data_IF_471283181850
#
_entry.id   IF_471283181850
#
_cell.length_a   1.000
_cell.length_b   1.000
_cell.length_c   1.000
_cell.angle_alpha   90.00
_cell.angle_beta   90.00
_cell.angle_gamma   90.00
#
_symmetry.space_group_name_H-M   'P 1'
#
loop_
_entity.id
_entity.type
_entity.pdbx_description
1 polymer ?
#
# COMPACT_ATOMS: atom_id res chain seq x y z
N UNK A 1 7.15 -14.41 -6.00
CA UNK A 1 6.59 -13.13 -5.79
C UNK A 1 6.81 -13.71 -4.00
N UNK A 2 6.90 -12.54 -3.18
CA UNK A 2 7.16 -12.62 -1.95
C UNK A 2 5.72 -12.03 -1.27
N UNK A 3 5.54 -12.47 -0.44
CA UNK A 3 4.47 -12.51 0.44
C UNK A 3 4.65 -11.81 2.08
N UNK A 4 4.64 -10.46 2.58
CA UNK A 4 4.32 -10.22 3.66
C UNK A 4 3.56 -9.73 4.56
N UNK A 5 3.43 -9.67 5.80
CA UNK A 5 1.84 -9.07 6.29
C UNK A 5 2.08 -8.07 7.26
N UNK A 6 1.27 -7.35 7.45
CA UNK A 6 1.53 -6.04 8.11
C UNK A 6 1.58 -6.49 9.67
N UNK A 7 2.08 -5.53 10.42
CA UNK A 7 1.76 -5.76 11.93
C UNK A 7 2.62 -4.78 12.68
N UNK A 8 2.20 -4.70 14.08
CA UNK A 8 2.60 -3.63 14.91
C UNK A 8 4.11 -3.62 15.65
N UNK A 9 5.36 -3.65 16.12
CA UNK A 9 6.10 -3.64 17.07
C UNK A 9 5.77 -4.41 18.22
N UNK A 10 5.50 -5.39 18.10
CA UNK A 10 4.57 -6.72 19.15
C UNK A 10 4.91 -7.66 19.57
N UNK A 11 4.91 -8.79 20.35
CA UNK A 11 4.86 -10.28 20.27
C UNK A 11 3.79 -10.99 19.10
N UNK A 12 2.84 -10.25 18.65
CA UNK A 12 1.79 -10.75 17.97
C UNK A 12 2.66 -11.27 16.77
N UNK A 13 3.58 -10.23 16.11
CA UNK A 13 4.61 -10.23 15.33
C UNK A 13 5.38 -11.72 14.75
N UNK A 14 5.15 -13.09 15.91
CA UNK A 14 5.69 -13.53 15.71
C UNK A 14 4.46 -14.78 14.98
N UNK A 15 3.55 -14.49 15.53
CA UNK A 15 2.71 -15.36 15.02
C UNK A 15 1.93 -15.37 13.58
N UNK A 16 2.20 -14.08 13.26
CA UNK A 16 2.65 -13.95 11.69
C UNK A 16 3.60 -14.42 10.52
N UNK A 17 4.49 -14.72 11.38
CA UNK A 17 5.56 -15.09 10.59
C UNK A 17 5.55 -16.59 10.87
N UNK A 18 4.58 -17.39 12.05
CA UNK A 18 4.45 -18.82 12.41
C UNK A 18 3.77 -19.16 11.04
N UNK A 19 2.93 -18.40 10.20
CA UNK A 19 2.11 -18.39 9.33
C UNK A 19 2.38 -18.25 8.37
N UNK A 20 3.87 -18.50 8.18
CA UNK A 20 4.48 -18.88 6.53
C UNK A 20 4.62 -17.34 5.45
N UNK A 21 4.22 -15.79 6.52
CA UNK A 21 5.15 -14.91 5.86
C UNK A 21 6.66 -14.68 5.29
N UNK A 22 6.55 -14.11 4.13
CA UNK A 22 8.21 -14.07 4.03
C UNK A 22 8.64 -12.90 4.72
N UNK A 23 8.56 -11.90 5.11
CA UNK A 23 8.45 -10.67 5.91
C UNK A 23 7.69 -9.96 6.46
N UNK A 24 7.91 -9.17 7.33
CA UNK A 24 7.38 -8.11 7.92
C UNK A 24 7.24 -6.49 7.08
N UNK A 25 5.91 -5.95 7.08
CA UNK A 25 6.12 -4.58 6.91
C UNK A 25 5.14 -4.10 8.14
N UNK A 26 6.29 -3.62 9.32
CA UNK A 26 6.08 -2.99 10.16
C UNK A 26 5.02 -1.69 10.21
N UNK A 27 3.77 -1.42 10.88
CA UNK A 27 3.21 -0.15 10.96
C UNK A 27 3.28 0.50 12.41
N UNK A 28 4.17 1.86 12.07
CA UNK A 28 4.39 2.57 13.07
C UNK A 28 2.53 3.21 13.57
N UNK A 29 2.56 3.19 14.77
CA UNK A 29 1.52 4.30 15.01
C UNK A 29 1.63 5.67 16.01
N UNK A 30 0.75 6.46 16.05
CA UNK A 30 0.85 7.66 17.04
C UNK A 30 1.50 7.63 18.11
N UNK A 31 1.87 6.55 18.85
CA UNK A 31 2.76 6.68 19.99
C UNK A 31 4.47 6.55 19.76
N UNK A 32 4.83 5.81 18.59
CA UNK A 32 5.81 6.44 17.74
C UNK A 32 6.21 7.85 17.79
N UNK A 33 5.01 8.45 17.24
CA UNK A 33 5.44 9.86 17.22
C UNK A 33 6.14 10.94 18.41
N UNK A 34 5.49 10.14 19.47
CA UNK A 34 5.34 11.41 20.46
C UNK A 34 6.71 10.42 22.09
N UNK A 35 6.97 9.09 21.51
CA UNK A 35 7.71 8.79 22.40
C UNK A 35 9.08 8.36 22.10
N UNK A 36 10.38 8.16 22.83
CA UNK A 36 11.37 7.24 22.40
C UNK A 36 11.01 5.90 21.51
N UNK A 37 10.91 5.47 20.54
CA UNK A 37 10.73 4.43 19.69
C UNK A 37 11.16 3.36 20.82
N UNK A 38 10.30 1.90 20.91
CA UNK A 38 10.95 1.19 21.76
C UNK A 38 11.55 0.22 20.33
N UNK A 39 13.01 0.11 20.76
CA UNK A 39 13.70 -0.55 20.23
C UNK A 39 13.39 -1.82 21.00
N UNK A 40 12.47 -2.69 20.11
CA UNK A 40 12.79 -4.49 20.82
C UNK A 40 13.46 -4.72 19.61
N UNK A 41 15.14 -5.49 20.40
CA UNK A 41 16.16 -5.72 19.83
C UNK A 41 16.11 -7.33 19.64
N UNK A 42 15.27 -8.11 20.38
CA UNK A 42 14.51 -9.59 20.57
C UNK A 42 13.83 -9.37 19.21
N UNK A 43 12.91 -8.70 18.56
CA UNK A 43 12.31 -8.58 17.46
C UNK A 43 12.71 -8.44 16.32
N UNK A 44 13.37 -7.22 16.68
CA UNK A 44 14.43 -6.30 15.10
C UNK A 44 15.43 -7.64 14.75
N UNK A 45 15.91 -8.31 15.49
CA UNK A 45 16.97 -9.74 15.02
C UNK A 45 16.10 -11.10 14.55
N UNK A 46 15.42 -11.19 14.77
CA UNK A 46 14.77 -12.39 14.88
C UNK A 46 13.64 -12.15 13.79
N UNK A 47 12.82 -11.31 13.54
CA UNK A 47 11.77 -10.90 12.47
C UNK A 47 12.38 -10.51 11.41
N UNK A 48 12.08 -10.89 10.54
CA UNK A 48 12.49 -9.97 8.82
C UNK A 48 11.78 -9.10 8.45
N UNK A 49 12.28 -7.62 8.85
CA UNK A 49 11.97 -6.64 8.63
C UNK A 49 11.80 -5.96 7.22
N UNK A 50 11.65 -5.71 5.85
CA UNK A 50 11.29 -5.18 4.54
C UNK A 50 10.77 -4.37 4.64
N UNK A 51 9.54 -3.87 5.19
CA UNK A 51 9.01 -2.65 4.81
C UNK A 51 8.63 -2.00 6.30
N UNK A 52 8.57 -0.70 6.54
CA UNK A 52 8.04 -0.33 7.49
C UNK A 52 7.12 1.23 6.84
N UNK A 53 5.96 0.65 7.27
CA UNK A 53 4.69 2.26 7.21
C UNK A 53 5.13 3.08 8.22
N UNK A 54 5.13 4.20 7.87
CA UNK A 54 4.99 6.22 8.54
C UNK A 54 3.54 5.65 9.19
N UNK A 55 3.72 6.22 10.50
CA UNK A 55 2.65 6.84 11.23
C UNK A 55 1.48 7.80 10.64
N UNK A 56 0.28 7.43 10.35
CA UNK A 56 -1.03 8.47 10.36
C UNK A 56 -0.82 9.43 11.53
N UNK A 57 -0.79 10.83 11.39
CA UNK A 57 -1.43 11.60 12.65
C UNK A 57 -2.50 11.91 12.49
N UNK A 58 -3.50 11.31 13.29
CA UNK A 58 -4.94 11.77 13.70
C UNK A 58 -5.42 12.98 13.87
N UNK A 59 -5.90 13.50 12.94
CA UNK A 59 -6.85 14.79 12.70
C UNK A 59 -5.73 15.76 12.12
N UNK A 60 -4.36 14.98 12.17
CA UNK A 60 -3.17 15.72 11.60
C UNK A 60 -3.07 16.03 9.83
N UNK A 61 -2.57 17.22 9.55
CA UNK A 61 -2.36 17.36 8.33
C UNK A 61 -1.00 16.23 7.88
N UNK A 62 -1.49 15.09 6.70
CA UNK A 62 -0.06 14.57 6.63
C UNK A 62 0.20 15.07 5.59
N UNK A 63 0.20 16.12 4.99
CA UNK A 63 1.20 16.73 4.43
C UNK A 63 2.49 17.24 4.53
N UNK A 64 3.59 16.65 3.60
CA UNK A 64 4.54 16.65 4.11
C UNK A 64 5.59 18.26 3.86
N UNK A 65 4.60 19.32 3.97
CA UNK A 65 4.89 20.81 4.41
C UNK A 65 4.72 20.95 5.29
N UNK A 66 3.54 19.60 5.89
CA UNK A 66 3.39 20.15 8.03
C UNK A 66 5.01 19.68 8.85
N UNK A 67 5.64 21.10 9.24
CA UNK A 67 6.33 20.93 10.38
C UNK A 67 6.61 19.50 10.88
N UNK A 68 5.26 19.21 11.35
CA UNK A 68 5.90 17.92 12.55
C UNK A 68 5.49 16.70 11.86
N UNK A 69 4.57 16.55 10.62
CA UNK A 69 4.92 15.31 9.53
C UNK A 69 6.06 14.89 8.98
N UNK A 70 6.70 15.93 8.90
CA UNK A 70 8.63 16.18 8.47
C UNK A 70 9.48 15.32 9.31
N UNK A 71 9.02 16.03 10.54
CA UNK A 71 10.20 15.66 11.59
C UNK A 71 9.56 13.77 12.18
N UNK A 72 8.10 13.38 11.94
CA UNK A 72 7.92 11.92 11.54
C UNK A 72 8.41 11.31 11.05
N UNK A 73 8.73 11.88 9.62
CA UNK A 73 8.86 11.32 8.16
C UNK A 73 10.59 11.24 8.56
N UNK A 74 11.38 12.11 8.57
CA UNK A 74 12.82 12.16 9.48
C UNK A 74 12.45 10.81 10.64
N UNK A 75 12.35 10.86 11.61
CA UNK A 75 12.34 10.00 12.49
C UNK A 75 12.07 7.96 11.67
N UNK A 76 10.69 8.36 11.15
CA UNK A 76 10.53 7.24 10.47
C UNK A 76 12.04 6.34 9.43
N UNK A 77 12.26 7.13 8.65
CA UNK A 77 13.37 7.13 7.98
C UNK A 77 14.87 6.59 8.48
N UNK A 78 15.23 7.45 9.80
CA UNK A 78 16.17 6.67 10.51
C UNK A 78 15.93 5.56 11.49
N UNK A 79 14.89 5.32 11.75
CA UNK A 79 14.44 4.07 11.98
C UNK A 79 14.58 3.32 11.20
N UNK A 80 13.72 3.05 10.07
CA UNK A 80 14.04 2.38 9.17
C UNK A 80 15.32 2.00 8.91
N UNK A 81 16.07 2.97 8.51
CA UNK A 81 17.84 2.87 8.33
C UNK A 81 18.24 1.76 9.36
N UNK A 82 17.82 2.31 10.40
CA UNK A 82 18.63 1.34 12.06
C UNK A 82 17.70 0.40 11.42
N UNK A 83 17.08 -0.35 11.25
CA UNK A 83 16.36 -1.71 11.09
C UNK A 83 17.37 -2.61 9.81
N UNK A 84 17.42 -1.74 8.49
CA UNK A 84 18.45 -1.57 7.61
C UNK A 84 19.91 -2.51 8.12
N UNK A 85 20.28 -1.72 8.71
CA UNK A 85 21.80 -1.74 9.17
C UNK A 85 22.28 -2.73 9.79
N UNK A 86 20.95 -2.98 10.68
CA UNK A 86 21.24 -4.51 12.02
C UNK A 86 20.86 -6.02 11.19
N UNK A 87 19.86 -5.69 10.25
CA UNK A 87 19.38 -6.73 9.46
C UNK A 87 20.42 -7.03 7.76
N UNK A 88 21.22 -6.38 7.41
CA UNK A 88 22.07 -6.42 6.53
C UNK A 88 21.14 -6.34 5.56
N UNK A 89 19.75 -5.49 5.32
CA UNK A 89 19.37 -5.58 3.86
C UNK A 89 19.00 -3.90 3.69
N UNK A 90 18.01 -3.63 2.60
CA UNK A 90 17.58 -2.56 2.67
C UNK A 90 15.83 -2.80 2.90
N UNK A 91 15.46 -1.49 3.94
CA UNK A 91 14.04 -1.41 4.17
C UNK A 91 13.05 -0.51 3.15
N UNK A 92 11.98 -0.93 3.01
CA UNK A 92 11.14 0.05 2.05
C UNK A 92 10.12 0.92 3.28
N UNK A 93 9.97 2.08 3.34
CA UNK A 93 8.96 3.22 3.64
C UNK A 93 8.33 3.66 3.10
N UNK A 94 7.06 3.44 3.33
CA UNK A 94 5.83 3.66 3.17
C UNK A 94 5.25 4.65 3.53
N UNK A 95 5.15 5.98 2.90
CA UNK A 95 4.48 7.12 3.51
C UNK A 95 3.12 7.47 2.88
N UNK A 96 2.24 8.30 3.06
CA UNK A 96 0.83 9.14 2.76
C UNK A 96 1.66 10.42 2.71
N UNK A 97 1.19 10.88 1.85
CA UNK A 97 1.31 12.68 1.32
C UNK A 97 0.28 13.50 1.43
N UNK A 98 -0.83 13.06 1.66
CA UNK A 98 -1.90 13.50 2.60
C UNK A 98 -2.68 15.16 1.63
N UNK A 99 -1.54 15.06 0.44
CA UNK A 99 -2.15 15.77 -0.08
C UNK A 99 -1.60 16.00 -1.75
N UNK A 100 -2.98 16.29 -2.38
CA UNK A 100 -2.88 16.25 -4.49
C UNK A 100 -1.70 17.38 -4.71
N UNK A 101 -1.52 16.74 -5.91
CA UNK A 101 -0.35 17.54 -6.82
C UNK A 101 -1.23 18.43 -7.40
N UNK A 102 -2.45 18.70 -7.08
CA UNK A 102 -3.05 20.44 -7.29
C UNK A 102 -2.33 21.23 -6.71
N UNK A 103 -2.80 20.56 -5.82
CA UNK A 103 -3.00 21.51 -4.31
C UNK A 103 -1.63 21.61 -4.16
N UNK A 104 -0.65 20.94 -4.08
CA UNK A 104 0.66 21.16 -4.14
C UNK A 104 1.60 22.78 -4.74
N UNK A 105 1.08 22.36 -6.18
CA UNK A 105 1.52 23.36 -7.01
C UNK A 105 0.71 24.75 -6.87
N UNK A 106 -0.80 25.03 -6.39
CA UNK A 106 -1.49 25.84 -5.86
C UNK A 106 -0.71 26.98 -4.70
N UNK A 107 0.14 25.78 -3.80
CA UNK A 107 0.84 26.26 -3.11
C UNK A 107 2.19 26.48 -2.96
N UNK A 108 2.92 26.79 -4.33
CA UNK A 108 4.61 26.58 -4.62
C UNK A 108 5.24 25.61 -4.06
N UNK A 109 4.56 24.27 -3.15
CA UNK A 109 4.97 23.49 -2.62
C UNK A 109 5.39 22.33 -3.54
N UNK A 110 5.24 22.59 -4.84
CA UNK A 110 5.51 21.01 -5.70
C UNK A 110 7.00 20.27 -5.48
N UNK A 111 8.12 21.55 -5.73
CA UNK A 111 8.96 21.26 -5.75
C UNK A 111 10.38 21.06 -4.52
N UNK A 112 9.21 21.75 -3.42
CA UNK A 112 10.13 21.80 -2.27
C UNK A 112 9.57 19.84 -1.48
N UNK A 113 8.22 19.57 -2.12
CA UNK A 113 8.25 18.16 -1.68
C UNK A 113 9.17 17.18 -2.22
N UNK A 114 9.50 17.41 -3.22
CA UNK A 114 10.62 16.62 -4.71
C UNK A 114 11.90 16.67 -3.67
N UNK A 115 12.40 17.65 -3.75
CA UNK A 115 13.52 18.08 -2.50
C UNK A 115 13.88 17.43 -1.79
N UNK A 116 12.03 17.05 -0.57
CA UNK A 116 12.35 16.57 0.63
C UNK A 116 12.82 14.98 0.69
N UNK A 117 11.66 14.39 -0.46
CA UNK A 117 11.56 12.81 -0.59
C UNK A 117 13.21 12.36 -1.26
N UNK A 118 13.71 13.12 -1.83
CA UNK A 118 15.24 13.04 -2.21
C UNK A 118 16.07 13.03 -1.19
N UNK A 119 15.96 14.07 -0.29
CA UNK A 119 16.69 14.27 0.70
C UNK A 119 16.96 13.32 2.21
N UNK A 120 15.47 12.82 2.06
CA UNK A 120 15.12 11.71 3.04
C UNK A 120 16.35 10.44 2.70
N UNK A 121 16.03 9.57 1.37
CA UNK A 121 16.96 9.02 0.79
C UNK A 121 18.17 8.99 0.89
N UNK A 122 18.90 10.37 0.80
CA UNK A 122 20.34 10.47 0.68
C UNK A 122 20.85 10.97 1.76
N UNK A 123 20.03 10.96 3.00
CA UNK A 123 20.17 10.86 4.16
C UNK A 123 20.09 9.39 5.03
N UNK A 124 19.97 8.58 4.36
CA UNK A 124 19.75 7.11 4.92
C UNK A 124 19.69 6.13 3.59
N UNK A 125 21.03 5.62 3.62
CA UNK A 125 22.03 5.12 2.43
C UNK A 125 21.02 3.49 1.92
N UNK A 126 20.31 3.06 3.23
CA UNK A 126 19.87 1.56 3.04
C UNK A 126 18.12 1.39 2.78
N UNK A 127 17.53 2.62 3.00
CA UNK A 127 16.18 3.22 2.82
C UNK A 127 15.48 3.10 1.59
N UNK A 128 14.63 3.03 0.58
CA UNK A 128 13.70 3.38 -0.20
C UNK A 128 12.38 3.52 0.30
N UNK A 129 11.71 4.86 -0.29
CA UNK A 129 10.30 4.63 -0.37
C UNK A 129 9.16 4.57 -1.06
N UNK A 130 8.35 4.48 -1.02
CA UNK A 130 7.01 4.49 -1.93
C UNK A 130 6.14 5.18 -1.24
N UNK A 131 5.17 6.17 -1.83
CA UNK A 131 4.28 7.42 -1.85
C UNK A 131 3.30 5.98 -2.21
N UNK A 132 2.07 6.27 -1.45
CA UNK A 132 1.07 5.00 -1.33
C UNK A 132 -0.16 5.87 -2.19
N UNK A 133 -0.71 5.64 -2.41
CA UNK A 133 -2.22 6.03 -3.09
C UNK A 133 -3.22 6.25 -1.73
N UNK A 134 -3.71 7.39 -1.53
CA UNK A 134 -4.56 6.73 -0.34
C UNK A 134 -6.23 7.11 -1.06
N UNK A 135 -7.29 6.68 -0.44
CA UNK A 135 -8.38 6.62 -1.21
C UNK A 135 -9.20 7.99 -0.50
N UNK A 136 -9.69 8.44 -2.03
CA UNK A 136 -10.66 9.74 -1.39
C UNK A 136 -12.07 9.40 -0.74
N UNK A 137 -12.34 8.42 -0.37
CA UNK A 137 -13.65 8.34 0.07
C UNK A 137 -13.36 7.66 2.12
N UNK A 138 -13.94 9.36 3.05
CA UNK A 138 -13.84 9.25 3.66
C UNK A 138 -14.93 8.23 4.33
N UNK A 139 -15.51 7.44 5.67
CA UNK A 139 -16.29 7.11 6.67
C UNK A 139 -17.26 8.21 7.55
N UNK A 140 -17.61 9.17 6.97
CA UNK A 140 -18.28 10.03 6.95
C UNK A 140 -20.27 9.75 6.68
N UNK A 141 -20.98 8.84 7.03
CA UNK A 141 -22.31 8.25 6.72
C UNK A 141 -23.02 9.43 5.87
N UNK A 142 -22.82 10.76 6.19
CA UNK A 142 -23.72 11.85 5.27
C UNK A 142 -22.91 12.48 4.42
N UNK A 143 -21.67 12.64 4.06
CA UNK A 143 -20.81 13.56 3.01
C UNK A 143 -19.65 12.86 2.51
N UNK A 144 -19.94 12.47 0.71
CA UNK A 144 -18.96 12.23 0.19
C UNK A 144 -18.05 13.49 0.63
N UNK A 145 -17.18 13.28 1.11
CA UNK A 145 -15.85 13.74 1.40
C UNK A 145 -14.97 13.64 -0.07
N UNK A 146 -14.75 14.53 -0.66
CA UNK A 146 -13.48 14.38 -1.73
C UNK A 146 -12.42 14.98 -0.94
N UNK A 147 -11.88 14.01 -0.01
CA UNK A 147 -9.85 14.73 0.36
C UNK A 147 -9.27 15.26 -0.72
N UNK A 148 -8.10 16.42 -0.74
CA UNK A 148 -7.56 16.28 -1.63
C UNK A 148 -6.70 15.47 -1.56
N UNK A 149 -6.81 14.61 -1.45
CA UNK A 149 -5.34 13.00 -1.11
C UNK A 149 -4.73 12.88 -2.17
N UNK A 150 -3.50 12.10 -2.17
CA UNK A 150 -2.62 12.00 -3.34
C UNK A 150 -3.38 10.72 -3.52
N UNK A 151 -3.90 10.54 -5.47
CA UNK A 151 -4.06 9.58 -5.96
C UNK A 151 -3.33 9.18 -6.63
N UNK A 152 -3.37 7.74 -6.90
CA UNK A 152 -2.57 6.69 -7.28
C UNK A 152 -1.98 7.51 -8.82
N UNK A 153 -2.82 8.45 -9.69
CA UNK A 153 -2.02 8.91 -10.46
C UNK A 153 -1.15 10.51 -10.36
N UNK A 154 -1.54 10.56 -9.05
CA UNK A 154 -0.48 11.62 -8.72
C UNK A 154 0.10 11.54 -8.29
N UNK A 155 0.34 9.89 -7.04
CA UNK A 155 1.50 9.57 -6.65
C UNK A 155 2.57 9.01 -8.01
N UNK A 156 1.81 8.59 -8.81
CA UNK A 156 2.79 7.91 -9.90
C UNK A 156 3.28 9.25 -10.83
N UNK A 157 2.68 10.41 -11.31
CA UNK A 157 3.29 11.60 -11.50
C UNK A 157 4.21 12.16 -10.98
N UNK A 158 4.14 12.36 -9.45
CA UNK A 158 5.31 12.60 -8.84
C UNK A 158 6.40 11.84 -8.52
N UNK A 159 6.66 10.65 -8.62
CA UNK A 159 7.49 9.87 -8.52
C UNK A 159 8.22 9.63 -10.02
N UNK A 160 7.61 9.92 -11.34
CA UNK A 160 8.06 10.25 -12.80
C UNK A 160 9.02 11.57 -12.58
N UNK A 161 8.39 12.20 -12.35
CA UNK A 161 8.92 13.45 -11.92
C UNK A 161 9.95 13.59 -10.81
N UNK A 162 10.13 13.23 -10.17
CA UNK A 162 11.48 12.90 -9.11
C UNK A 162 12.60 12.06 -9.75
N UNK A 163 12.13 10.99 -10.65
CA UNK A 163 13.08 9.88 -11.15
C UNK A 163 14.40 9.51 -10.25
N UNK A 164 14.10 9.54 -9.18
CA UNK A 164 15.13 8.74 -8.53
C UNK A 164 14.82 7.05 -7.85
N UNK A 165 16.13 6.18 -8.37
CA UNK A 165 15.84 4.68 -8.12
C UNK A 165 15.00 4.56 -6.84
N UNK A 166 15.62 5.15 -5.90
CA UNK A 166 15.10 4.36 -4.46
C UNK A 166 13.88 4.93 -4.24
N UNK A 167 13.14 5.83 -5.08
CA UNK A 167 11.43 6.33 -4.58
C UNK A 167 10.66 5.78 -5.85
N UNK A 168 9.41 5.32 -5.24
CA UNK A 168 8.20 4.64 -5.96
C UNK A 168 7.21 4.39 -5.22
N UNK A 169 5.87 4.09 -6.11
CA UNK A 169 4.77 3.83 -5.56
C UNK A 169 4.43 2.50 -4.68
N UNK A 170 3.64 2.68 -4.15
CA UNK A 170 3.03 1.33 -3.31
C UNK A 170 1.76 1.47 -3.90
N UNK A 171 0.84 0.80 -4.33
CA UNK A 171 -0.47 0.46 -5.00
C UNK A 171 -1.00 -0.01 -3.98
N UNK A 172 -1.63 0.60 -2.94
CA UNK A 172 -2.95 -0.19 -2.49
C UNK A 172 -4.55 -0.38 -3.04
N UNK A 173 -4.69 -1.39 -3.32
CA UNK A 173 -5.40 -2.25 -4.06
C UNK A 173 -6.65 -1.77 -3.52
N UNK A 174 -7.16 -1.98 -2.13
CA UNK A 174 -8.55 -1.40 -1.17
C UNK A 174 -8.80 -0.06 -1.85
N UNK A 175 -7.83 0.89 -1.41
CA UNK A 175 -8.07 2.63 -1.59
C UNK A 175 -7.91 2.23 -3.22
N UNK A 176 -7.42 1.96 -4.56
CA UNK A 176 -7.82 2.11 -5.77
C UNK A 176 -9.27 1.12 -5.77
N UNK A 177 -9.54 0.25 -5.30
CA UNK A 177 -11.03 -0.31 -5.38
C UNK A 177 -12.06 0.39 -4.93
N UNK A 178 -12.24 1.43 -4.01
CA UNK A 178 -12.97 2.30 -3.36
C UNK A 178 -12.95 3.74 -4.16
N UNK A 179 -11.83 3.97 -4.56
CA UNK A 179 -11.74 5.01 -5.60
C UNK A 179 -12.35 4.65 -6.82
N UNK A 180 -12.65 3.42 -7.37
CA UNK A 180 -13.13 3.19 -8.94
C UNK A 180 -14.90 3.20 -8.36
N UNK A 181 -15.05 2.47 -7.36
CA UNK A 181 -16.46 2.56 -7.42
C UNK A 181 -17.04 3.92 -6.95
N UNK A 182 -15.85 4.91 -5.97
CA UNK A 182 -16.67 6.02 -5.97
C UNK A 182 -16.81 6.75 -7.81
N UNK A 183 -15.97 6.74 -8.29
CA UNK A 183 -16.38 7.20 -9.93
C UNK A 183 -17.48 7.22 -10.11
N UNK A 184 -17.10 5.08 -10.30
CA UNK A 184 -18.68 4.48 -11.10
C UNK A 184 -20.00 4.93 -10.42
N UNK A 185 -19.75 5.77 -9.21
CA UNK A 185 -21.42 6.03 -8.34
C UNK A 185 -21.72 7.67 -8.84
N UNK A 186 -20.41 8.44 -8.92
CA UNK A 186 -20.64 9.85 -9.18
C UNK A 186 -20.87 9.76 -11.19
N UNK A 187 -20.66 9.11 -11.84
CA UNK A 187 -20.88 8.60 -13.24
C UNK A 187 -22.69 8.28 -13.49
N UNK A 188 -23.00 7.66 -12.44
CA UNK A 188 -24.30 7.03 -12.49
C UNK A 188 -25.55 8.07 -11.94
N UNK A 189 -24.93 9.09 -10.77
CA UNK A 189 -25.45 10.52 -10.46
C UNK A 189 -25.72 11.56 -11.60
N UNK A 190 -24.53 11.75 -12.22
CA UNK A 190 -24.41 12.49 -13.18
C UNK A 190 -24.78 12.42 -14.91
N UNK A 191 -25.20 10.70 -15.03
CA UNK A 191 -26.54 10.41 -15.96
C UNK A 191 -25.40 10.12 -17.22
N UNK A 192 -23.84 9.94 -16.94
CA UNK A 192 -23.13 9.29 -17.89
C UNK A 192 -23.68 7.78 -18.06
N UNK A 193 -23.16 7.37 -19.10
CA UNK A 193 -24.36 5.99 -19.41
C UNK A 193 -23.01 4.59 -18.68
N UNK A 194 -23.57 3.84 -17.99
CA UNK A 194 -22.78 3.08 -17.09
C UNK A 194 -22.31 1.48 -17.82
N UNK A 195 -21.41 1.93 -18.03
CA UNK A 195 -20.44 0.43 -18.91
C UNK A 195 -21.02 -0.73 -17.50
N UNK A 196 -21.09 -2.04 -18.03
CA UNK A 196 -20.95 -2.57 -16.69
C UNK A 196 -20.03 -2.89 -15.74
N UNK A 197 -20.70 -2.88 -14.26
CA UNK A 197 -19.90 -2.78 -13.48
C UNK A 197 -18.25 -3.86 -13.20
N UNK A 198 -18.34 -4.55 -13.90
CA UNK A 198 -17.62 -5.58 -13.76
C UNK A 198 -15.77 -4.84 -14.75
N UNK A 199 -16.45 -4.31 -15.81
CA UNK A 199 -15.58 -3.99 -16.81
C UNK A 199 -14.93 -2.56 -16.51
N UNK A 200 -15.98 -1.83 -15.70
CA UNK A 200 -15.17 -0.52 -14.86
C UNK A 200 -13.98 -0.81 -13.95
N UNK A 201 -14.42 -1.68 -13.67
CA UNK A 201 -13.13 -1.91 -12.18
C UNK A 201 -12.37 -2.71 -12.94
N UNK A 202 -12.17 -3.53 -13.64
CA UNK A 202 -10.84 -4.31 -14.63
C UNK A 202 -10.16 -3.01 -15.40
N UNK A 203 -11.13 -2.13 -16.17
CA UNK A 203 -9.61 -0.89 -16.94
C UNK A 203 -9.86 0.28 -15.85
N UNK A 204 -10.18 0.38 -14.99
CA UNK A 204 -9.58 1.08 -13.87
C UNK A 204 -9.00 0.55 -13.49
N UNK A 205 -8.56 -0.81 -12.89
CA UNK A 205 -7.33 -1.41 -12.47
C UNK A 205 -6.41 -1.38 -13.37
N UNK A 206 -6.54 -1.47 -14.39
CA UNK A 206 -5.22 -1.60 -15.69
C UNK A 206 -5.06 -0.26 -15.59
N UNK A 207 -5.77 0.46 -15.89
CA UNK A 207 -5.14 2.06 -15.58
C UNK A 207 -4.35 1.95 -14.91
N UNK A 208 -4.08 2.09 -13.26
CA UNK A 208 -3.75 2.37 -12.03
C UNK A 208 -2.22 0.89 -12.75
N UNK A 209 -2.26 -0.08 -12.49
CA UNK A 209 -1.34 -0.87 -12.75
C UNK A 209 -0.24 -0.17 -14.34
N UNK A 210 -0.70 0.03 -14.82
CA UNK A 210 -0.25 0.99 -16.35
C UNK A 210 0.56 2.19 -16.10
N UNK A 211 -0.53 2.89 -15.13
CA UNK A 211 0.42 4.50 -14.60
C UNK A 211 1.60 3.82 -13.87
N UNK A 212 1.80 2.60 -12.82
CA UNK A 212 2.89 2.43 -12.19
C UNK A 212 4.30 1.46 -12.59
N UNK A 213 3.81 1.43 -13.70
CA UNK A 213 4.65 0.27 -14.83
C UNK A 213 6.05 1.24 -13.90
N UNK A 214 7.10 -0.13 -14.30
CA UNK A 214 8.73 0.55 -13.68
C UNK A 214 8.79 1.23 -12.41
N UNK A 215 8.13 1.28 -11.60
CA UNK A 215 8.11 3.00 -10.39
C UNK A 215 7.40 2.05 -9.53
N UNK A 216 7.22 0.88 -9.59
CA UNK A 216 6.27 0.26 -8.34
C UNK A 216 7.24 -0.33 -7.08
N UNK A 217 7.04 -0.14 -5.96
CA UNK A 217 7.92 -0.94 -5.34
C UNK A 217 7.00 -2.10 -4.38
N UNK A 218 5.99 -1.61 -3.73
CA UNK A 218 4.95 -2.91 -3.13
C UNK A 218 3.66 -2.20 -3.71
N UNK A 219 2.97 -3.47 -3.26
CA UNK A 219 1.36 -3.71 -3.41
C UNK A 219 0.66 -4.31 -1.62
N UNK A 220 -0.21 -3.21 -1.20
CA UNK A 220 -1.26 -3.71 -0.21
C UNK A 220 -1.89 -4.26 -0.91
N UNK A 221 -2.77 -5.10 -0.06
CA UNK A 221 -3.34 -6.36 -1.45
C UNK A 221 -4.07 -6.66 0.14
N UNK A 222 -5.23 -6.25 0.05
CA UNK A 222 -6.77 -6.14 1.18
C UNK A 222 -8.17 -6.06 -0.04
N UNK A 223 -8.91 -6.49 1.00
CA UNK A 223 -10.29 -5.82 -0.77
C UNK A 223 -11.07 -4.58 0.24
N UNK A 224 -11.70 -4.10 -0.45
CA UNK A 224 -12.74 -3.56 0.16
C UNK A 224 -14.17 -4.02 0.33
N UNK A 225 -14.49 -4.68 1.36
CA UNK A 225 -15.24 -4.88 1.89
C UNK A 225 -16.94 -4.28 1.89
N UNK A 226 -17.67 -4.61 1.96
CA UNK A 226 -19.72 -3.73 1.43
C UNK A 226 -19.84 -3.42 0.81
N UNK A 227 -21.23 -3.05 0.49
CA UNK A 227 -21.40 -2.45 -0.59
C UNK A 227 -21.93 -0.61 -0.95
N UNK A 228 -21.47 -0.33 0.15
CA UNK A 228 -21.47 0.87 0.35
C UNK A 228 -19.85 1.83 -0.10
N UNK A 229 -20.16 3.38 -0.26
CA UNK A 229 -19.29 3.74 -0.77
C UNK A 229 -17.79 4.06 0.22
N UNK A 230 -18.06 3.84 1.60
CA UNK A 230 -17.38 3.40 2.52
C UNK A 230 -17.42 2.35 3.29
N UNK A 231 -17.48 1.01 2.40
CA UNK A 231 -17.60 0.06 2.87
C UNK A 231 -16.06 -0.58 2.73
N UNK A 232 -15.79 -0.89 4.17
CA UNK A 232 -14.49 -1.75 4.87
C UNK A 232 -13.04 -1.63 4.43
N UNK A 233 -12.81 -0.96 4.37
CA UNK A 233 -11.33 -0.84 4.37
C UNK A 233 -10.49 -2.08 5.07
N UNK A 234 -9.68 -2.72 3.96
CA UNK A 234 -8.75 -3.86 5.02
C UNK A 234 -9.35 -5.17 4.91
N UNK A 235 -10.42 -5.24 4.39
CA UNK A 235 -11.57 -6.44 4.61
C UNK A 235 -10.82 -8.00 4.16
N UNK A 236 -10.71 -9.33 4.22
CA UNK A 236 -9.88 -10.17 3.14
C UNK A 236 -10.75 -10.42 2.44
N UNK A 237 -9.49 -11.06 1.30
CA UNK A 237 -10.35 -11.73 0.11
C UNK A 237 -10.24 -12.78 0.69
N UNK A 238 -11.97 -13.41 0.26
CA UNK A 238 -12.12 -14.83 0.39
C UNK A 238 -12.48 -15.70 -0.95
N UNK A 239 -12.66 -16.77 -0.88
CA UNK A 239 -12.64 -17.82 -1.86
C UNK A 239 -13.64 -17.60 -2.88
N UNK A 240 -14.77 -16.45 -2.61
CA UNK A 240 -15.62 -15.94 -3.54
C UNK A 240 -15.04 -14.82 -4.06
N UNK A 241 -14.12 -14.09 -3.69
CA UNK A 241 -13.55 -12.93 -4.58
C UNK A 241 -12.44 -13.33 -5.23
N UNK A 242 -11.65 -14.90 -5.23
CA UNK A 242 -11.36 -15.52 -6.05
C UNK A 242 -11.18 -14.66 -7.53
N UNK A 243 -12.09 -14.43 -8.20
CA UNK A 243 -12.25 -14.00 -9.41
C UNK A 243 -11.32 -12.48 -9.55
N UNK A 244 -11.72 -11.85 -8.86
CA UNK A 244 -11.08 -10.46 -8.38
C UNK A 244 -9.22 -11.01 -8.19
N UNK A 245 -9.21 -12.17 -7.37
CA UNK A 245 -7.60 -11.85 -7.12
C UNK A 245 -6.78 -12.12 -7.96
N UNK A 246 -7.38 -13.34 -9.24
CA UNK A 246 -6.79 -13.90 -10.54
C UNK A 246 -6.76 -12.68 -11.64
N UNK A 247 -7.76 -11.47 -11.57
CA UNK A 247 -7.38 -10.46 -12.27
C UNK A 247 -6.38 -9.33 -12.23
N UNK A 248 -6.62 -9.17 -10.75
CA UNK A 248 -5.16 -8.09 -9.96
C UNK A 248 -3.37 -9.08 -10.39
N UNK A 249 -3.75 -10.98 -10.40
CA UNK A 249 -2.45 -11.38 -10.43
C UNK A 249 -2.08 -11.47 -12.26
N UNK A 250 -3.41 -11.44 -12.97
CA UNK A 250 -2.94 -11.39 -14.12
C UNK A 250 -2.53 -9.88 -14.98
N UNK A 251 -3.19 -8.56 -14.18
CA UNK A 251 -2.30 -7.44 -14.18
C UNK A 251 -0.93 -7.42 -13.77
N UNK A 252 -0.43 -8.07 -12.48
CA UNK A 252 0.73 -8.13 -12.07
C UNK A 252 1.59 -8.96 -13.08
N UNK A 253 0.91 -9.28 -14.00
CA UNK A 253 1.79 -10.48 -14.75
C UNK A 253 2.24 -9.73 -15.61
N UNK A 254 1.27 -9.16 -16.52
CA UNK A 254 1.08 -8.30 -17.68
C UNK A 254 2.32 -7.39 -17.79
N UNK A 255 1.86 -6.63 -16.14
CA UNK A 255 3.04 -5.25 -16.73
C UNK A 255 4.40 -5.79 -15.65
N UNK A 256 4.76 -7.22 -15.65
CA UNK A 256 5.82 -8.25 -15.23
C UNK A 256 6.27 -7.49 -13.94
N UNK A 257 5.14 -6.97 -13.20
CA UNK A 257 5.55 -6.69 -11.87
C UNK A 257 6.69 -7.65 -10.98
N UNK A 258 8.20 -7.16 -10.50
CA UNK A 258 8.66 -7.73 -9.52
C UNK A 258 8.74 -7.45 -7.98
N UNK A 259 7.70 -6.78 -7.57
CA UNK A 259 7.54 -6.21 -6.15
C UNK A 259 6.96 -7.31 -5.46
N UNK A 260 7.12 -7.30 -4.21
CA UNK A 260 6.48 -7.74 -2.99
C UNK A 260 5.40 -7.13 -2.78
N UNK A 261 4.26 -8.12 -2.08
CA UNK A 261 3.21 -7.86 -2.02
C UNK A 261 3.10 -7.92 0.08
N UNK A 262 2.15 -7.08 0.13
CA UNK A 262 1.64 -7.10 1.94
C UNK A 262 0.52 -7.05 1.89
N UNK A 263 0.03 -8.29 2.72
CA UNK A 263 -1.26 -8.14 3.07
C UNK A 263 -1.96 -7.37 4.25
N UNK A 264 -2.93 -6.40 3.95
CA UNK A 264 -3.03 -5.51 4.78
C UNK A 264 -4.36 -5.75 5.51
N UNK A 265 -4.84 -6.33 5.85
CA UNK A 265 -6.41 -6.60 6.69
C UNK A 265 -6.44 -6.27 7.81
N UNK A 266 -7.45 -5.93 8.64
CA UNK A 266 -8.43 -5.33 9.53
C UNK A 266 -8.70 -6.31 10.08
N UNK A 267 -7.72 -7.05 11.31
CA UNK A 267 -8.64 -8.44 12.04
C UNK A 267 -9.54 -7.72 13.07
N UNK A 268 -10.26 -8.80 13.45
CA UNK A 268 -10.96 -8.38 14.64
C UNK A 268 -10.20 -8.74 16.01
N UNK A 269 -9.49 -9.69 16.07
CA UNK A 269 -7.95 -9.86 16.97
C UNK A 269 -6.69 -10.06 16.50
N UNK A 270 -6.00 -9.27 16.16
CA UNK A 270 -4.78 -9.47 16.02
C UNK A 270 -3.62 -10.32 16.20
N UNK A 271 -3.48 -11.08 17.43
CA UNK A 271 -2.89 -12.34 17.97
C UNK A 271 -3.52 -13.53 17.24
N UNK A 272 -4.21 -13.68 16.53
CA UNK A 272 -5.07 -14.84 15.65
C UNK A 272 -4.82 -14.77 13.93
N UNK A 273 -4.74 -13.28 13.45
CA UNK A 273 -4.41 -13.80 12.48
C UNK A 273 -5.57 -14.47 11.07
N UNK A 274 -6.46 -14.22 11.76
CA UNK A 274 -7.41 -15.17 10.97
C UNK A 274 -7.58 -14.28 9.34
N UNK A 275 -8.19 -12.92 9.28
CA UNK A 275 -8.26 -12.36 8.29
C UNK A 275 -7.30 -12.36 6.72
N UNK A 276 -5.74 -12.33 7.50
CA UNK A 276 -4.29 -12.55 6.99
C UNK A 276 -4.80 -14.04 6.57
N UNK A 277 -4.85 -15.29 7.03
CA UNK A 277 -4.46 -16.28 6.84
C UNK A 277 -6.08 -16.58 5.53
N UNK A 278 -7.02 -15.90 5.71
CA UNK A 278 -7.97 -16.71 4.84
C UNK A 278 -7.40 -15.91 3.74
N UNK A 279 -7.18 -14.50 3.50
CA UNK A 279 -6.43 -13.62 1.85
C UNK A 279 -5.56 -14.35 1.62
N UNK A 280 -4.37 -15.03 2.78
CA UNK A 280 -3.05 -15.47 1.95
C UNK A 280 -3.61 -16.69 1.21
N UNK A 281 -4.63 -17.78 1.67
CA UNK A 281 -5.05 -18.93 1.09
C UNK A 281 -5.64 -18.59 -0.09
N UNK A 282 -6.68 -18.00 0.03
CA UNK A 282 -7.00 -17.15 -1.50
C UNK A 282 -6.47 -17.13 -2.65
N UNK A 283 -4.74 -16.26 -1.36
CA UNK A 283 -3.77 -15.56 -2.98
C UNK A 283 -3.05 -16.72 -3.27
N UNK A 284 -2.26 -17.83 -2.71
CA UNK A 284 -2.01 -19.09 -3.18
C UNK A 284 -2.51 -20.07 -3.98
N UNK A 285 -3.84 -20.02 -3.37
CA UNK A 285 -4.92 -21.28 -4.44
C UNK A 285 -5.12 -20.86 -5.74
N UNK A 286 -4.81 -19.00 -6.21
CA UNK A 286 -5.05 -18.70 -7.20
C UNK A 286 -3.35 -18.78 -7.65
N UNK A 287 -2.71 -18.41 -7.36
CA UNK A 287 -1.30 -18.90 -8.07
C UNK A 287 -1.21 -20.02 -8.17
N UNK A 288 -1.53 -21.21 -7.80
CA UNK A 288 -1.30 -22.55 -7.63
C UNK A 288 -1.87 -22.91 -9.43
N UNK A 289 -3.07 -22.85 -9.25
CA UNK A 289 -4.41 -22.80 -10.04
C UNK A 289 -3.68 -22.32 -11.75
N UNK A 290 -2.72 -20.71 -11.46
CA UNK A 290 -1.92 -20.24 -12.65
C UNK A 290 -1.28 -21.20 -12.80
N UNK A 291 -0.35 -21.63 -12.05
CA UNK A 291 1.19 -22.55 -12.01
C UNK A 291 0.55 -24.20 -12.97
N UNK A 292 -0.65 -24.32 -12.48
CA UNK A 292 -0.62 -25.56 -13.24
C UNK A 292 -1.61 -25.61 -14.17
N UNK A 293 -2.06 -24.58 -14.65
CA UNK A 293 -2.53 -23.90 -16.29
C UNK A 293 -1.47 -23.54 -17.40
N UNK A 294 -0.45 -22.97 -16.55
CA UNK A 294 0.62 -22.88 -17.53
C UNK A 294 1.59 -24.01 -18.17
N UNK A 295 1.55 -25.25 -17.16
CA UNK A 295 2.29 -26.43 -17.53
C UNK A 295 1.53 -27.26 -18.74
N UNK A 296 -0.22 -27.15 -18.72
CA UNK A 296 -0.78 -28.00 -19.45
C UNK A 296 -0.65 -27.50 -20.51
N UNK A 297 -0.47 -26.10 -20.78
CA UNK A 297 -0.40 -25.34 -22.53
C UNK A 297 1.17 -25.94 -22.96
N UNK A 298 2.56 -26.10 -22.18
CA UNK A 298 3.44 -26.26 -22.71
C UNK A 298 3.47 -27.64 -22.82
N UNK A 299 2.79 -28.58 -22.13
CA UNK A 299 2.32 -30.06 -22.60
C UNK A 299 1.75 -30.66 -23.73
N UNK A 300 1.15 -29.97 -24.43
CA UNK A 300 0.37 -29.66 -25.83
C UNK A 300 1.34 -29.96 -26.95
N UNK A 301 1.46 -31.08 -27.42
CA UNK A 301 2.33 -30.98 -28.79
C UNK A 301 2.27 -30.38 -30.15
#
# INVERSE_FOLDING_TARGET
MLIFAKNKLENTIYDKVSRGTNGIELHLDEDFINFNVYWNEEIINNVPIYVVHAPLIKGGDTCIENVQYRDVLTKTCSFANKIANTQGHDVLVVIHLGTSIHKLKALDAYESVKYRLCHLVELNERIHIAIENVSRVHKNEEQIYVPHEITFTDAATLVKDINHPRIGTCIDICHAMMDIKLMMTLRRHFGEEVIKNNIELHDGMNAIFAANKNIIKLIHFANCGGSGLGGGHGAPFTNEDAHIVDQILNLYNLYEYDCPLTIEVIEQDYRFGENYTITKNTLETCLENKSRSSKLLDETP
#
